data_IF_052420556078
#
_entry.id   IF_052420556078
#
_cell.length_a   1.000
_cell.length_b   1.000
_cell.length_c   1.000
_cell.angle_alpha   90.00
_cell.angle_beta   90.00
_cell.angle_gamma   90.00
#
_symmetry.space_group_name_H-M   'P 1'
#
loop_
_entity.id
_entity.type
_entity.pdbx_description
1 polymer ?
#
# COMPACT_ATOMS: atom_id res chain seq x y z
N UNK A 1 -23.69 26.14 -37.76
CA UNK A 1 -22.44 27.21 -37.39
C UNK A 1 -21.91 27.10 -36.03
N UNK A 2 -22.88 27.53 -35.03
CA UNK A 2 -22.37 27.53 -33.89
C UNK A 2 -22.21 25.90 -32.81
N UNK A 3 -23.07 25.30 -33.39
CA UNK A 3 -22.84 24.07 -32.37
C UNK A 3 -21.63 23.03 -33.31
N UNK A 4 -21.43 23.02 -34.97
CA UNK A 4 -20.47 22.49 -35.34
C UNK A 4 -19.14 23.03 -35.38
N UNK A 5 -18.54 24.47 -35.12
CA UNK A 5 -17.35 25.09 -34.59
C UNK A 5 -17.18 24.27 -32.60
N UNK A 6 -18.18 24.21 -31.91
CA UNK A 6 -17.82 24.00 -30.68
C UNK A 6 -17.43 22.13 -30.80
N UNK A 7 -18.56 21.56 -31.42
CA UNK A 7 -17.79 20.01 -31.57
C UNK A 7 -16.48 19.47 -32.35
N UNK A 8 -15.84 20.37 -33.16
CA UNK A 8 -15.00 20.62 -33.84
C UNK A 8 -13.45 21.11 -32.81
N UNK A 9 -13.89 22.28 -31.87
CA UNK A 9 -13.10 22.72 -31.26
C UNK A 9 -12.74 21.50 -29.48
N UNK A 10 -13.80 21.41 -29.48
CA UNK A 10 -13.78 19.55 -28.94
C UNK A 10 -13.60 18.59 -29.17
N UNK A 11 -13.22 18.49 -30.26
CA UNK A 11 -12.59 17.02 -31.25
C UNK A 11 -10.91 17.39 -31.48
N UNK A 12 -10.88 18.62 -31.63
CA UNK A 12 -9.50 19.12 -31.60
C UNK A 12 -8.44 19.01 -29.78
N UNK A 13 -9.58 19.44 -29.19
CA UNK A 13 -8.81 19.36 -27.47
C UNK A 13 -8.94 18.06 -27.20
N UNK A 14 -9.63 16.48 -27.64
CA UNK A 14 -9.80 15.42 -27.30
C UNK A 14 -8.18 14.76 -28.09
N UNK A 15 -7.75 15.18 -28.97
CA UNK A 15 -7.12 14.80 -29.91
C UNK A 15 -5.43 15.07 -29.32
N UNK A 16 -5.33 16.42 -29.04
CA UNK A 16 -4.23 16.90 -28.64
C UNK A 16 -4.41 16.23 -27.16
N UNK A 17 -5.22 16.17 -26.59
CA UNK A 17 -5.19 15.15 -25.06
C UNK A 17 -4.91 14.05 -25.41
N UNK A 18 -5.04 13.14 -25.74
CA UNK A 18 -4.60 12.05 -27.01
C UNK A 18 -3.41 12.09 -27.46
N UNK A 19 -2.90 12.72 -27.69
CA UNK A 19 -1.80 13.24 -28.14
C UNK A 19 0.07 13.02 -26.82
N UNK A 20 -0.75 14.33 -25.89
CA UNK A 20 0.21 14.08 -24.71
C UNK A 20 -0.20 12.92 -23.64
N UNK A 21 -1.18 12.35 -24.01
CA UNK A 21 -0.99 11.28 -23.54
C UNK A 21 -0.27 9.89 -23.68
N UNK A 22 -0.14 9.89 -25.48
CA UNK A 22 0.65 8.94 -25.95
C UNK A 22 1.86 9.88 -25.72
N UNK A 23 2.43 10.58 -25.50
CA UNK A 23 3.77 10.95 -25.33
C UNK A 23 4.22 11.11 -23.74
N UNK A 24 3.67 10.62 -22.83
CA UNK A 24 3.71 10.13 -20.97
C UNK A 24 4.66 9.21 -21.35
N UNK A 25 5.66 9.43 -20.51
CA UNK A 25 6.36 7.75 -20.36
C UNK A 25 5.56 6.06 -20.20
N UNK A 26 5.95 5.33 -20.34
CA UNK A 26 5.17 4.21 -19.71
C UNK A 26 4.45 3.93 -18.55
N UNK A 27 5.50 4.58 -17.95
CA UNK A 27 5.46 4.56 -16.45
C UNK A 27 4.33 5.40 -15.50
N UNK A 28 4.10 6.78 -16.56
CA UNK A 28 2.89 7.53 -16.41
C UNK A 28 1.52 7.04 -16.79
N UNK A 29 1.85 6.74 -18.20
CA UNK A 29 0.63 5.50 -18.55
C UNK A 29 -0.07 4.26 -17.51
N UNK A 30 0.73 3.99 -16.78
CA UNK A 30 0.01 2.74 -16.25
C UNK A 30 -0.24 3.41 -14.68
N UNK A 31 0.17 4.43 -14.17
CA UNK A 31 -0.29 5.12 -13.11
C UNK A 31 -1.87 5.68 -12.97
N UNK A 32 -2.43 5.59 -13.99
CA UNK A 32 -3.57 5.80 -13.74
C UNK A 32 -4.72 4.50 -14.09
N UNK A 33 -4.50 3.92 -12.47
CA UNK A 33 -5.87 2.87 -11.89
C UNK A 33 -7.03 3.97 -11.97
N UNK A 34 -8.11 4.07 -13.25
CA UNK A 34 -9.30 4.76 -12.70
C UNK A 34 -9.73 3.95 -11.57
N UNK A 35 -9.83 4.76 -10.41
CA UNK A 35 -11.25 4.53 -9.48
C UNK A 35 -12.10 4.10 -9.68
N UNK A 36 -12.93 2.87 -9.28
CA UNK A 36 -14.14 1.85 -9.85
C UNK A 36 -14.62 2.85 -9.07
N UNK A 37 -14.80 3.59 -7.72
CA UNK A 37 -15.61 4.43 -7.38
C UNK A 37 -14.81 6.17 -6.44
N UNK A 38 -15.56 7.05 -6.44
CA UNK A 38 -15.16 8.04 -5.72
C UNK A 38 -15.40 8.39 -4.25
N UNK A 39 -14.84 8.25 -3.61
CA UNK A 39 -14.84 8.40 -2.20
C UNK A 39 -15.33 7.28 -1.46
N UNK A 40 -15.87 6.87 -0.75
CA UNK A 40 -16.45 5.39 0.47
C UNK A 40 -17.86 5.32 0.00
N UNK A 41 -17.65 3.76 -0.30
CA UNK A 41 -19.01 3.13 -0.54
C UNK A 41 -19.16 2.39 0.34
N UNK A 42 -20.22 1.93 0.81
CA UNK A 42 -21.09 1.62 2.23
C UNK A 42 -20.51 -0.59 1.86
N UNK A 43 -19.95 -1.24 2.80
CA UNK A 43 -19.66 -2.12 2.75
C UNK A 43 -20.63 -3.15 4.03
N UNK A 44 -21.02 -4.01 3.97
CA UNK A 44 -21.33 -4.95 5.31
C UNK A 44 -20.34 -5.80 5.24
N UNK A 45 -20.26 -6.46 7.27
CA UNK A 45 -18.97 -6.91 7.28
C UNK A 45 -19.77 -8.63 7.41
N UNK A 46 -19.54 -9.14 6.39
CA UNK A 46 -20.48 -10.48 6.29
C UNK A 46 -19.93 -11.73 6.99
N UNK A 47 -18.58 -11.58 7.01
CA UNK A 47 -17.70 -12.99 7.99
C UNK A 47 -16.74 -12.61 8.25
N UNK A 48 -16.20 -13.02 9.68
CA UNK A 48 -15.00 -12.94 10.65
C UNK A 48 -14.46 -13.95 11.03
N UNK A 49 -13.14 -14.19 10.38
CA UNK A 49 -12.69 -15.86 10.21
C UNK A 49 -11.39 -15.32 10.74
N UNK A 50 -11.10 -16.12 11.79
CA UNK A 50 -9.82 -16.35 12.66
C UNK A 50 -8.25 -17.31 12.49
N UNK A 51 -7.50 -16.59 11.44
CA UNK A 51 -6.26 -17.36 10.61
C UNK A 51 -5.03 -17.68 11.43
N UNK A 52 -4.96 -16.77 12.44
CA UNK A 52 -3.80 -17.03 13.91
C UNK A 52 -4.11 -15.94 14.59
N UNK A 53 -3.01 -16.22 15.98
CA UNK A 53 -3.20 -15.48 16.59
C UNK A 53 -3.17 -14.19 16.46
N UNK A 54 -3.71 -13.34 16.93
CA UNK A 54 -4.48 -12.17 16.69
C UNK A 54 -4.33 -11.58 15.27
N UNK A 55 -4.46 -12.79 14.13
CA UNK A 55 -4.85 -12.27 12.85
C UNK A 55 -6.62 -13.00 12.76
N UNK A 56 -7.25 -11.92 11.68
CA UNK A 56 -8.63 -12.25 11.42
C UNK A 56 -8.54 -11.80 9.70
N UNK A 57 -9.42 -12.30 9.24
CA UNK A 57 -9.96 -12.21 7.39
C UNK A 57 -11.14 -11.16 7.84
N UNK A 58 -11.40 -10.53 7.38
CA UNK A 58 -12.74 -9.96 7.76
C UNK A 58 -13.28 -9.77 5.72
N UNK A 59 -14.22 -10.39 5.72
CA UNK A 59 -14.98 -10.52 4.41
C UNK A 59 -16.07 -9.33 4.32
N UNK A 60 -16.13 -8.45 2.82
CA UNK A 60 -17.02 -7.55 3.08
C UNK A 60 -17.82 -7.99 2.00
N UNK A 61 -18.84 -7.67 1.66
CA UNK A 61 -19.94 -7.76 0.88
C UNK A 61 -20.52 -6.05 0.80
N UNK A 62 -21.02 -5.73 -0.28
CA UNK A 62 -20.94 -4.02 -0.90
C UNK A 62 -22.47 -4.13 -0.45
N UNK A 63 -22.58 -2.96 0.23
CA UNK A 63 -24.68 -2.91 0.89
C UNK A 63 -25.09 -2.81 -0.25
N UNK A 64 -25.12 -2.16 -1.65
CA UNK A 64 -25.75 -1.74 -2.73
C UNK A 64 -26.25 -3.23 -3.34
N UNK A 65 -25.64 -4.65 -2.98
CA UNK A 65 -25.58 -5.39 -4.38
C UNK A 65 -24.75 -5.47 -5.69
N UNK A 66 -24.32 -4.28 -5.91
CA UNK A 66 -23.11 -3.94 -6.85
C UNK A 66 -22.34 -5.05 -7.19
N UNK A 67 -22.04 -5.29 -8.30
CA UNK A 67 -20.86 -6.35 -8.54
C UNK A 67 -19.55 -5.90 -8.06
N UNK A 68 -18.75 -5.93 -8.00
CA UNK A 68 -17.53 -5.53 -7.21
C UNK A 68 -16.64 -5.48 -8.79
N UNK A 69 -15.90 -3.93 -8.99
CA UNK A 69 -15.19 -3.94 -9.75
C UNK A 69 -13.77 -4.97 -9.83
N UNK A 70 -13.14 -5.13 -10.64
CA UNK A 70 -11.87 -5.72 -10.40
C UNK A 70 -10.94 -5.06 -9.89
N UNK A 71 -9.81 -5.64 -9.40
CA UNK A 71 -8.81 -5.03 -8.57
C UNK A 71 -7.15 -5.86 -8.96
N UNK A 72 -5.94 -4.47 -9.09
CA UNK A 72 -4.94 -5.17 -9.28
C UNK A 72 -4.01 -6.30 -8.28
N UNK A 73 -3.97 -7.31 -8.23
CA UNK A 73 -3.18 -8.10 -6.76
C UNK A 73 -2.13 -7.33 -6.34
N UNK A 74 -2.18 -7.24 -4.63
CA UNK A 74 -1.58 -6.34 -3.98
C UNK A 74 -2.09 -5.12 -3.87
N UNK A 75 -3.11 -4.33 -4.58
CA UNK A 75 -3.65 -3.47 -3.93
C UNK A 75 -4.68 -3.47 -2.36
N UNK A 76 -4.60 -2.18 -2.07
CA UNK A 76 -5.50 -2.42 -0.71
C UNK A 76 -6.69 -0.97 -0.86
N UNK A 77 -7.16 -1.62 0.09
CA UNK A 77 -8.74 -0.66 0.64
C UNK A 77 -8.51 0.24 1.42
N UNK A 78 -9.14 1.59 1.55
CA UNK A 78 -8.70 2.49 2.56
C UNK A 78 -10.28 2.34 3.41
N UNK A 79 -10.44 2.04 4.26
CA UNK A 79 -11.39 2.33 5.81
C UNK A 79 -11.18 3.62 6.51
N UNK A 80 -12.59 4.63 6.32
CA UNK A 80 -13.00 5.20 7.03
C UNK A 80 -13.42 4.75 8.63
N UNK A 81 -12.61 4.43 9.56
CA UNK A 81 -13.47 4.24 10.63
C UNK A 81 -13.84 5.49 11.64
N UNK A 82 -15.26 4.85 12.49
CA UNK A 82 -15.78 6.08 13.33
C UNK A 82 -15.25 5.36 14.69
N UNK A 83 -14.56 5.38 15.39
CA UNK A 83 -13.85 4.90 16.48
C UNK A 83 -14.43 5.38 17.29
N UNK A 84 -15.17 5.07 18.77
CA UNK A 84 -15.65 5.69 19.64
C UNK A 84 -14.81 6.31 20.86
N UNK A 85 -15.06 7.79 20.90
CA UNK A 85 -14.64 8.68 21.88
C UNK A 85 -13.37 9.47 20.26
N UNK A 86 -13.26 9.27 19.40
CA UNK A 86 -12.23 9.76 18.40
C UNK A 86 -13.40 10.71 17.83
N UNK A 87 -13.13 12.42 17.74
CA UNK A 87 -14.01 13.53 16.94
C UNK A 87 -13.71 13.46 15.61
N UNK A 88 -13.07 12.60 15.10
CA UNK A 88 -12.72 12.28 13.89
C UNK A 88 -12.33 11.06 12.96
N UNK A 89 -13.03 10.60 11.92
CA UNK A 89 -12.60 9.28 11.90
C UNK A 89 -11.23 8.89 11.25
N UNK A 90 -11.06 7.63 12.20
CA UNK A 90 -9.96 7.27 11.77
C UNK A 90 -9.32 6.24 10.20
N UNK A 91 -8.56 7.42 9.77
CA UNK A 91 -8.53 6.59 8.00
C UNK A 91 -7.21 5.32 8.31
N UNK A 92 -7.38 4.34 7.80
CA UNK A 92 -6.72 3.29 7.43
C UNK A 92 -6.69 2.29 6.38
N UNK A 93 -5.46 1.82 5.84
CA UNK A 93 -5.40 0.69 4.48
C UNK A 93 -5.14 -0.38 5.12
N UNK A 94 -5.73 -1.57 4.59
CA UNK A 94 -5.32 -2.82 4.35
C UNK A 94 -5.15 -3.39 3.00
N UNK A 95 -4.44 -4.33 2.83
CA UNK A 95 -4.38 -4.90 1.58
C UNK A 95 -5.30 -5.95 1.22
N UNK A 96 -5.88 -6.21 0.12
CA UNK A 96 -6.80 -6.94 -0.62
C UNK A 96 -5.65 -8.28 -0.01
N UNK A 97 -6.41 -9.37 0.48
CA UNK A 97 -5.63 -10.85 0.37
C UNK A 97 -6.66 -12.23 0.08
N UNK A 98 -7.52 -11.99 -1.59
CA UNK A 98 -7.93 -12.92 -2.04
C UNK A 98 -7.54 -12.67 -3.77
N UNK A 99 -7.97 -13.51 -4.11
CA UNK A 99 -7.98 -13.45 -5.46
C UNK A 99 -8.60 -12.36 -6.22
N UNK A 100 -8.27 -11.44 -6.89
CA UNK A 100 -9.16 -10.48 -7.49
C UNK A 100 -10.33 -11.25 -8.96
N UNK A 101 -9.81 -12.57 -9.09
CA UNK A 101 -11.51 -13.04 -9.45
C UNK A 101 -12.65 -13.48 -8.55
N UNK A 102 -12.53 -13.16 -7.07
CA UNK A 102 -13.29 -13.29 -6.47
C UNK A 102 -14.66 -11.61 -6.67
N UNK A 103 -15.54 -11.99 -7.04
CA UNK A 103 -15.98 -10.55 -7.15
C UNK A 103 -17.74 -10.11 -6.57
N UNK A 104 -18.07 -11.12 -5.45
CA UNK A 104 -18.68 -11.23 -4.78
C UNK A 104 -18.83 -10.65 -3.38
N UNK A 105 -16.87 -10.68 -3.15
CA UNK A 105 -16.80 -9.78 -1.82
C UNK A 105 -15.48 -9.71 -2.08
N UNK A 106 -14.71 -8.88 -1.00
CA UNK A 106 -13.38 -8.19 -0.84
C UNK A 106 -13.14 -9.21 -0.01
N UNK A 107 -11.85 -9.61 0.51
CA UNK A 107 -11.29 -9.98 1.74
C UNK A 107 -10.28 -9.19 2.09
N UNK A 108 -9.96 -8.82 3.44
CA UNK A 108 -8.83 -8.13 4.14
C UNK A 108 -8.40 -9.03 5.31
N UNK A 109 -7.71 -9.31 5.59
CA UNK A 109 -6.98 -9.63 6.82
C UNK A 109 -6.11 -8.93 7.87
N UNK A 110 -6.17 -8.39 8.84
CA UNK A 110 -5.36 -7.63 9.27
C UNK A 110 -4.74 -8.29 11.15
N UNK A 111 -4.11 -8.02 11.21
CA UNK A 111 -3.31 -8.21 12.45
C UNK A 111 -3.88 -7.48 13.81
N UNK A 112 -4.19 -7.61 14.82
CA UNK A 112 -4.54 -6.73 16.01
C UNK A 112 -2.94 -6.42 16.66
N UNK A 113 -2.26 -5.37 16.55
CA UNK A 113 -1.37 -4.70 17.41
C UNK A 113 -1.18 -4.46 18.57
N UNK A 114 -0.91 -5.28 19.52
CA UNK A 114 -0.68 -4.89 20.90
C UNK A 114 -0.21 -3.90 21.08
N UNK A 115 0.01 -3.17 22.40
CA UNK A 115 1.05 -2.10 23.04
C UNK A 115 2.50 -2.64 22.63
N UNK A 116 3.76 -2.47 22.45
CA UNK A 116 4.91 -2.38 22.42
C UNK A 116 5.09 -2.91 23.61
N UNK A 117 5.93 -4.31 23.62
CA UNK A 117 5.98 -5.21 25.04
C UNK A 117 7.16 -4.32 26.03
N UNK A 118 8.29 -2.72 25.48
CA UNK A 118 8.78 -2.29 26.51
C UNK A 118 7.84 -1.10 26.60
N UNK A 119 6.59 -0.71 26.18
CA UNK A 119 6.10 0.26 26.61
C UNK A 119 4.65 -0.16 27.13
N UNK A 120 4.41 -1.11 27.74
CA UNK A 120 3.02 -1.78 27.76
C UNK A 120 1.81 -0.35 28.30
N UNK A 121 1.89 0.50 28.85
CA UNK A 121 1.17 1.80 29.07
C UNK A 121 0.52 2.40 27.78
N UNK A 122 1.33 2.29 26.77
CA UNK A 122 1.04 2.85 25.20
C UNK A 122 -0.27 1.79 24.73
N UNK A 123 -1.21 2.68 23.90
CA UNK A 123 -2.74 2.23 23.46
C UNK A 123 -2.09 1.16 22.46
N UNK A 124 -3.00 0.26 22.52
CA UNK A 124 -2.85 -0.39 20.99
C UNK A 124 -3.35 -0.25 20.07
N UNK A 125 -3.10 -1.16 18.72
CA UNK A 125 -3.10 0.08 17.26
C UNK A 125 -4.71 0.22 16.87
N UNK A 126 -5.03 1.76 17.26
CA UNK A 126 -6.59 1.88 17.03
C UNK A 126 -7.48 1.38 16.29
N UNK A 127 -6.84 1.26 14.99
CA UNK A 127 -7.51 0.53 14.27
C UNK A 127 -7.91 -0.75 14.33
N UNK A 128 -6.61 -1.28 13.94
CA UNK A 128 -6.43 -2.81 14.05
C UNK A 128 -7.55 -3.26 15.45
N UNK A 129 -7.47 -2.35 16.28
CA UNK A 129 -8.16 -3.49 17.76
C UNK A 129 -9.70 -2.80 17.53
N UNK A 130 -9.98 -1.95 16.98
CA UNK A 130 -11.56 -1.61 16.48
C UNK A 130 -11.93 -2.73 15.64
N UNK A 131 -11.15 -3.02 14.73
CA UNK A 131 -11.76 -3.97 13.81
C UNK A 131 -11.70 -5.43 14.42
N UNK A 132 -11.17 -5.72 15.42
CA UNK A 132 -11.10 -6.78 16.01
C UNK A 132 -12.44 -7.36 16.85
N UNK A 133 -12.06 -6.39 17.62
CA UNK A 133 -13.10 -6.07 19.21
C UNK A 133 -14.59 -5.44 18.87
N UNK A 134 -14.19 -4.57 18.45
CA UNK A 134 -15.77 -3.20 18.31
C UNK A 134 -16.62 -4.27 16.74
N UNK A 135 -16.24 -4.63 16.06
CA UNK A 135 -16.78 -4.79 14.91
C UNK A 135 -17.71 -6.27 14.63
N UNK A 136 -18.51 -6.11 14.32
CA UNK A 136 -19.74 -7.56 14.31
C UNK A 136 -19.62 -7.66 12.89
N UNK A 137 -19.84 -9.06 12.92
CA UNK A 137 -21.18 -9.49 11.14
C UNK A 137 -22.38 -8.48 11.35
N UNK A 138 -22.71 -7.98 10.15
CA UNK A 138 -23.62 -7.45 9.92
C UNK A 138 -23.57 -5.85 10.21
N UNK A 139 -22.25 -5.20 10.52
CA UNK A 139 -22.02 -3.71 10.87
C UNK A 139 -21.31 -3.16 9.25
N UNK A 140 -21.63 -1.91 9.41
CA UNK A 140 -21.03 -1.34 7.99
C UNK A 140 -19.97 -0.40 8.22
N UNK A 141 -19.51 -0.34 7.08
CA UNK A 141 -18.03 -0.03 6.82
C UNK A 141 -18.24 1.07 5.67
N UNK A 142 -17.08 1.93 5.84
CA UNK A 142 -16.97 3.30 4.56
C UNK A 142 -15.44 2.73 4.55
N UNK A 143 -15.37 2.56 2.67
CA UNK A 143 -14.52 1.63 2.10
C UNK A 143 -13.94 2.72 0.90
N UNK A 144 -12.87 3.03 0.52
CA UNK A 144 -12.18 3.59 -0.66
C UNK A 144 -12.18 2.20 -1.33
N UNK A 145 -12.39 2.72 -3.21
CA UNK A 145 -11.99 2.12 -4.47
C UNK A 145 -10.36 1.37 -4.13
N UNK A 146 -10.13 0.56 -4.55
CA UNK A 146 -9.30 -0.09 -4.98
C UNK A 146 -7.92 0.65 -5.32
N UNK A 147 -6.86 0.99 -4.47
CA UNK A 147 -5.51 1.60 -4.80
C UNK A 147 -4.29 1.05 -4.14
N UNK A 148 -3.20 1.72 -5.08
CA UNK A 148 -1.85 1.24 -4.54
C UNK A 148 -1.17 0.63 -5.90
N UNK A 149 0.08 0.96 -5.72
CA UNK A 149 1.20 0.60 -6.28
C UNK A 149 1.99 -0.40 -6.87
N UNK A 150 1.82 -1.13 -5.49
CA UNK A 150 2.59 -2.59 -5.18
C UNK A 150 1.39 -3.49 -5.63
N UNK A 151 1.74 -3.41 -6.93
CA UNK A 151 0.97 -4.65 -7.99
C UNK A 151 2.03 -5.67 -8.85
N UNK A 152 1.50 -6.65 -8.92
CA UNK A 152 1.77 -7.79 -9.60
C UNK A 152 1.99 -7.44 -10.86
N UNK A 153 3.05 -7.35 -11.76
CA UNK A 153 3.28 -7.38 -13.06
C UNK A 153 3.20 -9.00 -13.61
N UNK A 154 1.72 -9.09 -14.53
CA UNK A 154 1.55 -10.20 -14.87
C UNK A 154 2.32 -10.50 -16.46
N UNK A 155 3.19 -9.66 -16.86
CA UNK A 155 3.78 -9.73 -18.06
C UNK A 155 5.59 -9.53 -17.97
N UNK A 156 6.19 -9.96 -16.54
CA UNK A 156 7.22 -9.61 -16.27
C UNK A 156 7.63 -11.17 -16.40
N UNK A 157 8.42 -11.80 -17.38
CA UNK A 157 9.25 -13.05 -17.41
C UNK A 157 9.69 -13.68 -16.57
N UNK A 158 10.29 -12.87 -16.06
CA UNK A 158 11.72 -12.76 -14.94
C UNK A 158 10.85 -13.90 -13.77
N UNK A 159 11.79 -14.74 -12.95
CA UNK A 159 10.84 -15.60 -11.92
C UNK A 159 10.60 -14.60 -10.73
N UNK A 160 9.13 -14.85 -10.01
CA UNK A 160 9.10 -14.26 -8.66
C UNK A 160 9.50 -14.48 -7.85
N UNK A 161 9.52 -13.55 -6.81
CA UNK A 161 10.36 -13.54 -5.38
C UNK A 161 9.24 -12.85 -4.58
N UNK A 162 8.53 -13.91 -3.90
CA UNK A 162 7.67 -12.76 -3.11
C UNK A 162 8.22 -12.85 -1.56
N UNK A 163 8.77 -12.59 -1.01
CA UNK A 163 9.02 -12.24 0.66
C UNK A 163 7.76 -11.30 1.65
N UNK A 164 7.47 -12.74 2.24
CA UNK A 164 6.05 -12.10 2.88
C UNK A 164 7.02 -12.57 4.55
N UNK A 165 6.85 -11.31 5.23
CA UNK A 165 7.26 -10.86 6.65
C UNK A 165 5.94 -10.71 7.85
N UNK A 166 5.69 -11.81 8.24
CA UNK A 166 4.40 -11.77 9.16
C UNK A 166 2.80 -11.51 8.30
N UNK A 167 2.45 -10.47 8.71
CA UNK A 167 1.32 -9.97 8.21
C UNK A 167 1.10 -9.00 6.91
N UNK A 168 2.37 -9.48 6.42
CA UNK A 168 2.79 -8.34 5.36
C UNK A 168 2.93 -9.73 3.87
N UNK A 169 2.48 -11.12 4.24
CA UNK A 169 1.35 -11.52 3.71
C UNK A 169 0.79 -11.41 2.78
N UNK A 170 -0.41 -10.54 3.55
CA UNK A 170 -1.53 -9.95 2.63
C UNK A 170 -1.72 -9.38 1.35
N UNK A 171 -1.02 -8.62 0.49
CA UNK A 171 -0.63 -8.73 -0.71
C UNK A 171 -0.18 -9.68 -1.46
N UNK A 172 0.78 -10.15 -0.81
CA UNK A 172 1.11 -11.46 -2.01
C UNK A 172 0.60 -12.81 -1.84
N UNK A 173 -0.24 -12.75 -1.32
CA UNK A 173 -1.20 -13.61 -0.95
C UNK A 173 -2.27 -14.05 -2.44
N UNK A 174 -2.59 -12.12 -2.58
CA UNK A 174 -3.41 -11.75 -3.59
C UNK A 174 -2.36 -12.48 -4.98
N UNK A 175 -1.40 -12.10 -4.64
CA UNK A 175 -0.38 -12.06 -6.03
C UNK A 175 -0.64 -13.37 -6.30
N UNK A 176 -0.15 -14.55 -4.99
CA UNK A 176 0.11 -15.91 -5.15
C UNK A 176 -1.72 -16.34 -5.81
N UNK A 177 -2.46 -16.09 -5.28
CA UNK A 177 -3.49 -16.91 -5.50
C UNK A 177 -3.72 -15.99 -6.96
N UNK A 178 -3.17 -15.45 -8.08
CA UNK A 178 -3.60 -14.54 -9.11
C UNK A 178 -2.92 -15.53 -10.28
N UNK A 179 -1.40 -15.97 -9.73
CA UNK A 179 -1.02 -16.77 -10.69
C UNK A 179 -1.07 -18.28 -10.79
N UNK A 180 -1.53 -18.14 -9.86
CA UNK A 180 -2.54 -20.24 -9.62
C UNK A 180 -3.60 -19.65 -10.10
N UNK A 181 -4.59 -19.05 -10.46
CA UNK A 181 -5.75 -18.90 -10.82
C UNK A 181 -5.61 -18.86 -12.68
N UNK A 182 -4.75 -17.68 -12.45
CA UNK A 182 -4.55 -17.08 -13.93
C UNK A 182 -3.90 -18.44 -15.21
N UNK A 183 -3.18 -19.14 -14.33
CA UNK A 183 -2.31 -20.21 -14.50
C UNK A 183 -1.23 -19.57 -15.39
N UNK A 184 -0.49 -18.35 -14.99
CA UNK A 184 0.97 -17.79 -15.50
C UNK A 184 2.01 -18.69 -14.96
N UNK A 185 2.83 -19.20 -16.15
CA UNK A 185 3.74 -20.02 -16.33
C UNK A 185 4.88 -19.02 -16.10
N UNK A 186 5.14 -18.74 -15.07
CA UNK A 186 5.98 -17.91 -14.48
C UNK A 186 6.67 -19.15 -12.81
N UNK A 187 7.84 -18.64 -13.13
CA UNK A 187 8.42 -19.81 -11.48
C UNK A 187 8.30 -18.60 -10.92
N UNK A 188 7.75 -19.00 -9.45
CA UNK A 188 7.37 -18.18 -8.32
C UNK A 188 8.84 -19.00 -7.11
N UNK A 189 8.91 -18.10 -5.98
CA UNK A 189 9.15 -18.51 -4.93
C UNK A 189 8.25 -18.05 -3.91
N UNK A 190 7.79 -18.20 -3.24
CA UNK A 190 6.93 -17.65 -2.01
C UNK A 190 7.66 -18.13 -0.54
N UNK A 191 8.16 -16.56 0.20
CA UNK A 191 8.69 -17.21 1.10
C UNK A 191 7.92 -16.18 2.67
N UNK A 192 7.86 -17.06 2.96
CA UNK A 192 7.18 -16.60 4.10
C UNK A 192 8.05 -16.51 5.82
N UNK A 193 8.12 -15.63 6.22
CA UNK A 193 8.70 -15.35 7.52
C UNK A 193 8.05 -15.32 8.37
N UNK A 194 7.82 -15.90 9.89
CA UNK A 194 7.17 -15.61 10.92
C UNK A 194 7.48 -15.97 12.13
N UNK A 195 6.90 -15.63 13.29
CA UNK A 195 7.58 -15.77 14.40
C UNK A 195 7.75 -17.34 14.93
N UNK A 196 6.46 -17.68 14.96
CA UNK A 196 6.21 -19.33 14.78
C UNK A 196 4.97 -19.70 14.37
N UNK A 197 4.44 -21.33 14.62
CA UNK A 197 2.86 -21.57 14.22
C UNK A 197 1.68 -20.88 14.18
N UNK A 198 1.96 -20.81 15.57
CA UNK A 198 0.55 -19.89 16.14
C UNK A 198 0.36 -18.37 15.75
N UNK A 199 1.40 -17.77 15.09
CA UNK A 199 1.59 -16.56 14.25
C UNK A 199 1.79 -16.63 12.50
N UNK A 200 1.12 -18.05 12.28
CA UNK A 200 1.20 -18.46 10.72
C UNK A 200 0.10 -18.33 10.02
N UNK A 201 -0.68 -16.83 9.90
CA UNK A 201 -1.91 -16.95 8.92
C UNK A 201 -1.79 -18.24 7.54
N UNK A 202 -2.84 -18.20 6.86
CA UNK A 202 -3.06 -18.78 6.08
C UNK A 202 -1.95 -20.13 5.59
N UNK A 203 -1.94 -20.80 6.43
CA UNK A 203 -0.81 -22.45 6.36
C UNK A 203 -1.37 -23.45 5.36
N UNK A 204 -2.76 -23.45 5.58
CA UNK A 204 -3.08 -24.69 4.93
C UNK A 204 -3.73 -24.18 3.57
N UNK A 205 -3.82 -22.75 3.68
CA UNK A 205 -4.53 -22.25 2.83
C UNK A 205 -3.63 -22.32 1.59
N UNK A 206 -2.30 -21.78 1.50
CA UNK A 206 -1.31 -21.45 1.12
C UNK A 206 -0.78 -23.05 0.57
N UNK A 207 -0.62 -24.20 1.39
CA UNK A 207 -0.20 -25.52 1.10
C UNK A 207 -1.61 -26.23 0.26
N UNK A 208 -2.72 -25.99 0.11
CA UNK A 208 -3.54 -26.29 -0.52
C UNK A 208 -3.61 -25.90 -2.09
N UNK A 209 -3.09 -24.15 -2.65
CA UNK A 209 -2.69 -23.49 -3.54
C UNK A 209 -1.49 -23.97 -3.98
N UNK A 210 -0.67 -24.15 -3.87
CA UNK A 210 0.88 -24.58 -4.13
C UNK A 210 0.64 -26.34 -4.72
N UNK A 211 -0.49 -26.51 -3.58
CA UNK A 211 -0.26 -27.94 -4.26
C UNK A 211 -0.54 -28.57 -6.18
N UNK A 212 -1.64 -27.49 -6.36
CA UNK A 212 -1.99 -27.12 -7.41
C UNK A 212 -1.21 -26.32 -8.55
N UNK A 213 -0.88 -25.98 -8.09
CA UNK A 213 0.50 -24.88 -8.69
C UNK A 213 2.47 -25.35 -8.86
N UNK A 214 2.55 -26.35 -9.66
CA UNK A 214 3.69 -26.66 -9.77
C UNK A 214 4.84 -25.76 -10.68
N UNK A 215 5.07 -24.95 -10.66
CA UNK A 215 5.48 -23.21 -10.48
C UNK A 215 6.10 -22.01 -9.72
N UNK A 216 5.57 -23.05 -8.42
CA UNK A 216 5.75 -22.31 -7.08
C UNK A 216 5.99 -23.22 -6.21
N UNK A 217 7.33 -22.53 -5.68
CA UNK A 217 8.11 -23.11 -4.44
C UNK A 217 8.25 -22.37 -3.09
N UNK A 218 7.78 -23.03 -2.19
CA UNK A 218 6.50 -22.68 -0.93
C UNK A 218 7.74 -22.91 0.07
N UNK A 219 8.65 -21.66 0.75
CA UNK A 219 9.03 -21.93 2.00
C UNK A 219 9.01 -21.38 3.15
N UNK A 220 9.27 -21.43 4.29
CA UNK A 220 8.35 -21.00 5.51
C UNK A 220 9.71 -20.93 6.31
N UNK A 221 9.87 -19.42 7.11
CA UNK A 221 10.81 -19.07 8.09
C UNK A 221 10.31 -19.35 9.26
N UNK A 222 10.23 -19.94 10.80
CA UNK A 222 10.32 -19.72 11.66
C UNK A 222 11.24 -19.34 12.28
N UNK A 223 11.35 -17.68 13.14
CA UNK A 223 12.62 -17.14 13.69
C UNK A 223 12.43 -17.87 15.31
N UNK A 224 11.35 -17.87 15.78
CA UNK A 224 11.46 -18.40 17.45
C UNK A 224 10.27 -19.18 17.60
N UNK A 225 10.55 -20.57 16.90
CA UNK A 225 9.87 -21.34 16.92
C UNK A 225 9.42 -22.02 18.50
N UNK A 226 8.40 -22.14 19.24
CA UNK A 226 8.33 -23.23 20.77
C UNK A 226 9.17 -23.90 21.03
N UNK A 227 9.25 -24.32 21.69
CA UNK A 227 9.99 -25.14 22.10
C UNK A 227 9.57 -26.56 22.13
N UNK A 228 7.93 -26.68 22.22
CA UNK A 228 7.31 -27.74 21.91
C UNK A 228 7.05 -27.98 20.10
N UNK A 229 7.60 -26.76 19.59
CA UNK A 229 7.25 -26.54 17.96
C UNK A 229 8.27 -27.62 17.16
N UNK A 230 8.34 -29.41 17.02
CA UNK A 230 8.39 -29.73 16.23
C UNK A 230 8.41 -29.25 14.57
N UNK A 231 9.46 -28.44 14.00
CA UNK A 231 9.88 -27.59 12.92
C UNK A 231 10.59 -29.34 12.14
N UNK A 232 9.48 -29.79 11.23
CA UNK A 232 10.20 -30.88 10.73
C UNK A 232 11.47 -30.35 9.69
N UNK A 233 12.63 -30.45 10.35
CA UNK A 233 14.16 -30.85 9.38
C UNK A 233 14.18 -31.22 8.47
N UNK A 234 13.38 -32.27 8.28
CA UNK A 234 13.50 -33.11 6.80
C UNK A 234 12.88 -32.30 5.67
N UNK A 235 11.79 -31.66 5.65
CA UNK A 235 11.07 -30.95 5.10
C UNK A 235 12.26 -29.58 4.68
N UNK A 236 12.87 -29.86 3.63
CA UNK A 236 13.24 -28.82 3.32
C UNK A 236 12.89 -27.10 3.02
N UNK A 237 11.63 -27.14 2.94
CA UNK A 237 10.79 -26.00 2.95
C UNK A 237 10.48 -25.68 4.05
N UNK A 238 10.73 -26.07 5.22
CA UNK A 238 10.47 -25.42 6.81
C UNK A 238 12.35 -24.51 6.90
N UNK A 239 12.42 -23.76 7.75
CA UNK A 239 13.80 -23.06 7.50
C UNK A 239 13.36 -22.69 9.33
N UNK A 240 14.56 -22.95 10.52
CA UNK A 240 14.24 -22.10 11.84
C UNK A 240 15.30 -20.93 11.44
N UNK A 241 15.00 -19.61 12.12
CA UNK A 241 15.69 -19.03 12.46
C UNK A 241 15.45 -17.20 11.05
N UNK A 242 15.79 -16.47 11.07
CA UNK A 242 15.54 -15.37 10.21
C UNK A 242 15.88 -16.19 8.68
N UNK A 243 15.51 -14.96 7.54
CA UNK A 243 15.86 -14.91 6.54
C UNK A 243 16.81 -13.73 6.53
N UNK A 244 17.91 -14.46 5.52
CA UNK A 244 18.86 -13.39 5.24
C UNK A 244 19.08 -14.19 3.54
N UNK A 245 20.18 -12.90 2.75
CA UNK A 245 20.57 -12.85 1.55
C UNK A 245 21.16 -14.10 0.92
N UNK A 246 22.03 -14.71 1.88
CA UNK A 246 22.60 -16.30 1.54
C UNK A 246 21.75 -17.17 1.59
N UNK A 247 21.01 -17.02 2.28
CA UNK A 247 19.46 -18.26 2.30
C UNK A 247 18.49 -18.15 1.41
N UNK A 248 18.10 -16.76 1.11
CA UNK A 248 17.33 -16.24 -0.32
C UNK A 248 18.42 -17.03 -1.61
N UNK A 249 19.53 -17.00 -1.73
CA UNK A 249 20.29 -16.91 -2.90
C UNK A 249 20.12 -18.96 -3.13
N UNK A 250 20.25 -19.16 -1.96
CA UNK A 250 20.63 -21.09 -1.67
C UNK A 250 18.85 -21.09 -2.49
N UNK A 251 18.10 -20.64 -2.38
CA UNK A 251 16.43 -20.90 -2.55
C UNK A 251 16.33 -20.96 -4.22
N UNK A 252 16.81 -19.54 -3.68
CA UNK A 252 16.20 -19.05 -5.36
C UNK A 252 17.12 -19.49 -6.58
N UNK A 253 18.72 -20.12 -6.42
CA UNK A 253 19.72 -19.75 -7.47
C UNK A 253 20.38 -18.74 -7.73
N UNK A 254 19.78 -17.65 -7.80
CA UNK A 254 20.20 -16.31 -8.30
C UNK A 254 19.84 -15.57 -9.28
N UNK A 255 20.60 -15.02 -9.96
CA UNK A 255 19.60 -14.61 -11.24
C UNK A 255 19.30 -13.39 -11.53
N UNK A 256 18.69 -13.23 -12.25
CA UNK A 256 17.51 -11.99 -12.84
C UNK A 256 16.12 -12.17 -12.08
N UNK A 257 15.88 -11.65 -11.10
CA UNK A 257 14.60 -12.21 -10.15
C UNK A 257 14.25 -10.70 -10.26
N UNK A 258 12.57 -11.08 -10.14
CA UNK A 258 11.70 -9.81 -9.51
C UNK A 258 11.04 -10.08 -8.04
N UNK A 259 11.56 -9.13 -7.51
CA UNK A 259 11.31 -9.11 -5.78
C UNK A 259 9.61 -8.40 -5.26
N UNK A 260 9.14 -8.95 -4.68
CA UNK A 260 7.76 -8.17 -3.80
C UNK A 260 7.85 -8.72 -2.73
N UNK A 261 8.15 -7.49 -2.13
CA UNK A 261 8.76 -7.79 -0.43
C UNK A 261 7.29 -7.03 0.53
N UNK A 262 6.99 -7.53 1.16
CA UNK A 262 6.19 -6.76 2.36
C UNK A 262 6.20 -7.58 3.81
N UNK A 263 6.58 -7.09 4.69
CA UNK A 263 6.88 -7.10 5.89
C UNK A 263 6.90 -6.25 7.23
N UNK A 264 7.41 -6.25 8.14
CA UNK A 264 7.97 -5.25 9.23
C UNK A 264 8.95 -4.50 9.07
N UNK A 265 9.19 -3.13 9.80
CA UNK A 265 10.10 -2.32 9.17
C UNK A 265 11.80 -3.03 10.00
N UNK A 266 11.66 -3.90 10.86
CA UNK A 266 13.13 -4.10 10.64
C UNK A 266 13.55 -5.21 9.98
N UNK A 267 12.26 -6.14 9.02
CA UNK A 267 12.81 -7.09 8.18
C UNK A 267 13.26 -6.35 6.66
N UNK A 268 12.68 -5.49 6.49
CA UNK A 268 12.78 -4.18 5.22
C UNK A 268 14.26 -3.65 5.74
N UNK A 269 14.38 -3.06 6.99
CA UNK A 269 15.43 -1.78 6.40
C UNK A 269 16.96 -3.24 6.52
N UNK A 270 17.09 -4.41 6.92
CA UNK A 270 17.90 -5.58 6.67
C UNK A 270 18.13 -5.73 5.75
N UNK A 271 16.84 -6.49 4.94
CA UNK A 271 17.09 -7.23 3.67
C UNK A 271 17.17 -6.65 2.41
N UNK A 272 16.45 -5.08 2.21
CA UNK A 272 16.54 -4.48 0.90
C UNK A 272 17.77 -3.90 0.48
N UNK A 273 18.67 -3.70 1.57
CA UNK A 273 19.81 -2.84 1.35
C UNK A 273 21.01 -4.36 1.42
N UNK A 274 20.57 -5.16 1.78
CA UNK A 274 21.84 -6.62 1.78
C UNK A 274 21.38 -7.03 0.22
N UNK A 275 19.99 -6.94 -0.33
CA UNK A 275 19.65 -7.63 -1.86
C UNK A 275 20.68 -6.51 -2.80
N UNK A 276 20.56 -5.40 -2.49
CA UNK A 276 21.36 -4.47 -3.38
C UNK A 276 22.81 -4.72 -3.25
N UNK A 277 23.31 -5.08 -2.23
CA UNK A 277 24.25 -5.16 -1.97
C UNK A 277 24.95 -5.87 -2.55
N UNK A 278 24.34 -7.04 -2.65
CA UNK A 278 23.62 -8.37 -3.69
C UNK A 278 23.94 -8.38 -4.90
N UNK A 279 23.53 -7.01 -5.53
CA UNK A 279 23.41 -6.87 -6.64
C UNK A 279 22.34 -7.05 -7.77
N UNK A 280 21.04 -7.09 -6.75
CA UNK A 280 20.27 -6.74 -6.98
C UNK A 280 19.77 -5.52 -7.59
N UNK A 281 19.22 -4.72 -8.95
CA UNK A 281 18.70 -3.59 -8.79
C UNK A 281 17.63 -3.23 -8.66
N UNK A 282 17.63 -2.12 -7.94
CA UNK A 282 16.60 -1.46 -6.84
C UNK A 282 15.34 -1.19 -8.09
N UNK A 283 15.15 -1.67 -9.38
CA UNK A 283 14.39 -1.47 -10.14
C UNK A 283 13.36 -2.90 -10.06
N UNK A 284 14.33 -4.07 -9.65
CA UNK A 284 13.63 -5.10 -9.74
C UNK A 284 13.55 -5.47 -8.35
N UNK A 285 12.82 -4.63 -6.91
CA UNK A 285 12.73 -4.74 -5.59
C UNK A 285 11.43 -3.69 -5.83
N UNK A 286 10.08 -4.22 -5.57
CA UNK A 286 8.80 -3.74 -5.39
C UNK A 286 8.75 -4.08 -3.79
N UNK A 287 8.28 -2.64 -2.72
CA UNK A 287 8.35 -3.33 -1.79
C UNK A 287 6.96 -2.55 -1.15
N UNK A 288 5.94 -2.97 -0.06
CA UNK A 288 5.37 -2.25 0.44
C UNK A 288 5.38 -2.59 2.42
N UNK A 289 5.64 -1.31 2.68
CA UNK A 289 5.69 -1.09 4.57
C UNK A 289 4.18 -0.98 4.74
N UNK A 290 3.73 -1.71 5.95
CA UNK A 290 3.37 -1.09 6.92
C UNK A 290 3.25 -0.55 8.15
N UNK A 291 2.59 0.12 8.52
CA UNK A 291 3.24 1.27 9.94
C UNK A 291 3.28 2.87 9.45
N UNK A 292 3.89 3.57 9.98
CA UNK A 292 4.00 4.71 10.15
C UNK A 292 5.81 4.68 8.73
N UNK A 293 5.80 5.75 8.04
CA UNK A 293 6.56 5.71 6.90
C UNK A 293 8.36 5.84 7.67
N UNK A 294 8.83 5.16 8.00
CA UNK A 294 10.38 5.79 8.14
C UNK A 294 11.24 4.34 7.88
N UNK A 295 11.92 4.08 6.93
CA UNK A 295 13.18 3.42 6.40
C UNK A 295 14.22 4.10 6.14
N UNK A 296 14.21 5.20 5.20
CA UNK A 296 15.78 5.30 5.00
C UNK A 296 15.71 7.16 5.68
N UNK A 297 16.68 7.36 5.85
CA UNK A 297 17.38 8.39 6.81
C UNK A 297 17.82 9.80 5.96
N UNK A 298 16.92 11.24 6.01
CA UNK A 298 17.39 12.33 5.74
C UNK A 298 16.48 12.74 4.57
N UNK A 299 15.74 14.04 5.19
CA UNK A 299 15.23 15.18 4.70
C UNK A 299 15.25 15.71 3.44
N UNK A 300 14.58 14.70 2.73
CA UNK A 300 14.55 15.78 0.75
C UNK A 300 13.68 17.04 0.95
N UNK A 301 14.45 18.43 0.77
CA UNK A 301 13.58 19.30 0.19
C UNK A 301 13.13 19.28 -1.15
N UNK A 302 11.90 19.57 -1.57
CA UNK A 302 11.76 19.55 -2.82
C UNK A 302 11.81 20.70 -3.10
N UNK A 303 12.55 21.64 -4.13
CA UNK A 303 12.54 23.04 -4.23
C UNK A 303 11.90 23.01 -5.47
N UNK A 304 10.99 24.11 -5.90
CA UNK A 304 10.75 24.64 -7.24
C UNK A 304 11.68 25.93 -7.27
N UNK A 305 12.75 26.23 -8.39
CA UNK A 305 13.19 26.86 -8.73
C UNK A 305 13.00 28.80 -8.78
N UNK A 306 12.09 29.39 -7.65
CA UNK A 306 11.77 30.90 -8.00
C UNK A 306 11.85 31.26 -5.92
N UNK A 307 12.84 32.04 -6.04
CA UNK A 307 13.37 32.80 -4.40
C UNK A 307 12.03 33.51 -4.06
N UNK A 308 11.62 33.72 -3.12
CA UNK A 308 11.51 34.57 -2.05
C UNK A 308 11.54 34.26 -0.59
N UNK A 309 12.36 34.77 0.24
CA UNK A 309 12.51 34.34 1.58
C UNK A 309 10.55 35.16 2.26
N UNK A 310 10.13 34.22 2.58
CA UNK A 310 8.72 34.63 3.62
C UNK A 310 9.39 34.23 5.16
N UNK A 311 9.62 35.16 6.41
CA UNK A 311 10.45 34.84 7.46
C UNK A 311 9.41 34.56 8.73
N UNK A 312 8.09 34.16 8.56
CA UNK A 312 7.25 33.78 9.32
C UNK A 312 6.58 32.80 9.01
N UNK A 313 6.86 31.49 9.82
CA UNK A 313 6.67 30.43 10.07
C UNK A 313 4.86 30.01 10.20
N UNK A 314 4.47 31.22 10.64
CA UNK A 314 3.26 31.26 11.43
C UNK A 314 1.98 31.63 10.48
N UNK A 315 2.29 32.47 8.94
CA UNK A 315 2.14 32.38 8.11
C UNK A 315 1.62 31.91 6.25
N UNK A 316 2.15 30.87 6.21
CA UNK A 316 2.29 30.36 4.93
C UNK A 316 0.97 30.26 4.23
N UNK A 317 0.56 30.41 3.19
CA UNK A 317 -1.08 30.38 2.52
C UNK A 317 -0.59 28.73 1.98
N UNK A 318 -1.79 28.07 1.50
CA UNK A 318 -2.02 26.77 0.78
C UNK A 318 -3.76 27.81 -0.43
N UNK A 319 -2.37 27.80 -1.90
CA UNK A 319 -3.91 28.01 -2.73
C UNK A 319 -4.08 26.49 -3.59
N UNK A 320 -4.99 26.13 -3.93
CA UNK A 320 -5.77 25.19 -4.26
C UNK A 320 -6.23 25.91 -5.35
N UNK A 321 -5.72 25.59 -6.93
CA UNK A 321 -5.72 26.07 -7.84
C UNK A 321 -6.87 25.67 -8.37
N UNK A 322 -7.83 23.51 -8.65
CA UNK A 322 -8.37 23.69 -8.77
C UNK A 322 -9.50 24.21 -8.06
N UNK A 323 -9.87 24.27 -7.19
CA UNK A 323 -10.77 24.34 -5.66
C UNK A 323 -10.85 25.89 -6.07
N UNK A 324 -10.09 26.23 -6.25
CA UNK A 324 -10.28 28.09 -6.21
C UNK A 324 -10.00 28.47 -4.47
N UNK A 325 -9.43 27.82 -3.58
CA UNK A 325 -9.33 28.35 -2.05
C UNK A 325 -8.17 28.29 -2.02
N UNK A 326 -7.91 29.83 -0.73
CA UNK A 326 -6.94 30.01 -0.14
C UNK A 326 -6.97 29.67 1.33
N UNK A 327 -6.22 29.16 1.77
CA UNK A 327 -6.15 28.55 3.30
C UNK A 327 -4.48 29.05 3.89
N UNK A 328 -4.49 29.60 5.17
CA UNK A 328 -3.30 29.41 5.95
C UNK A 328 -3.36 28.53 6.86
N UNK A 329 -1.78 28.17 6.53
CA UNK A 329 -1.67 26.86 7.45
C UNK A 329 -1.49 27.21 8.90
N UNK A 330 -1.85 25.63 9.59
CA UNK A 330 -1.76 25.94 11.04
C UNK A 330 -0.83 25.74 11.61
N UNK A 331 0.49 25.63 10.95
CA UNK A 331 2.01 25.72 11.73
C UNK A 331 2.42 23.90 11.94
N UNK A 332 1.46 23.10 11.43
CA UNK A 332 1.59 21.46 12.09
C UNK A 332 0.98 20.62 11.23
N UNK A 333 -0.16 20.84 10.61
CA UNK A 333 -0.77 20.04 9.84
C UNK A 333 -0.20 19.44 8.40
N UNK A 334 -0.24 18.70 8.10
CA UNK A 334 0.17 18.26 6.65
C UNK A 334 -0.84 18.69 5.36
N UNK A 335 -0.79 19.46 4.70
CA UNK A 335 -1.26 19.65 3.34
C UNK A 335 -2.81 18.87 2.94
N UNK A 336 -2.76 17.70 3.05
CA UNK A 336 -3.88 16.76 3.20
C UNK A 336 -4.98 16.82 4.06
N UNK A 337 -4.59 16.94 5.28
CA UNK A 337 -5.17 17.23 6.53
C UNK A 337 -6.02 18.78 6.33
N UNK A 338 -5.03 19.74 5.97
CA UNK A 338 -6.18 21.30 5.72
C UNK A 338 -6.98 21.26 4.26
N UNK A 339 -6.41 20.37 3.38
CA UNK A 339 -7.23 20.07 2.33
C UNK A 339 -9.33 20.00 2.93
N UNK A 340 -8.50 18.95 3.45
CA UNK A 340 -10.22 18.17 3.91
C UNK A 340 -10.72 18.70 4.44
N UNK A 341 -10.22 19.85 5.92
CA UNK A 341 -11.18 20.29 6.25
C UNK A 341 -11.75 21.48 5.80
N UNK A 342 -11.55 21.41 5.05
CA UNK A 342 -12.86 22.52 4.20
C UNK A 342 -13.34 21.81 3.21
N UNK A 343 -13.08 20.72 2.58
CA UNK A 343 -14.06 19.20 2.03
C UNK A 343 -13.04 19.50 0.48
N UNK A 344 -11.40 19.78 0.14
CA UNK A 344 -10.59 19.85 -0.56
C UNK A 344 -10.52 18.34 -1.03
N UNK A 345 -11.05 18.13 -2.11
CA UNK A 345 -10.81 16.36 -2.14
C UNK A 345 -9.27 16.36 -2.65
N UNK A 346 -8.61 15.70 -2.35
CA UNK A 346 -7.23 15.31 -2.66
C UNK A 346 -7.19 13.70 -2.25
N UNK A 347 -6.92 13.11 -3.69
CA UNK A 347 -6.56 11.38 -3.67
C UNK A 347 -5.70 10.96 -2.77
N UNK A 348 -5.89 10.09 -1.91
CA UNK A 348 -4.93 9.56 -0.30
C UNK A 348 -5.55 8.34 0.14
N UNK A 349 -4.19 7.65 0.37
CA UNK A 349 -4.04 6.08 1.04
C UNK A 349 -3.41 5.67 2.53
N UNK A 350 -2.46 5.62 2.26
CA UNK A 350 -1.17 5.55 3.28
C UNK A 350 -1.35 6.04 4.42
N UNK A 351 -1.79 7.64 3.83
CA UNK A 351 -0.91 8.45 4.85
C UNK A 351 0.24 8.72 5.74
N UNK A 352 0.97 8.03 5.21
CA UNK A 352 2.25 8.02 5.66
C UNK A 352 3.33 7.94 4.61
N UNK A 353 2.98 8.34 3.44
CA UNK A 353 4.35 8.79 2.46
C UNK A 353 4.61 7.79 1.47
N UNK A 354 4.07 6.26 1.74
CA UNK A 354 4.34 5.13 1.16
C UNK A 354 4.03 4.54 0.12
N UNK A 355 2.71 5.48 -0.43
CA UNK A 355 2.16 4.84 -1.70
C UNK A 355 2.21 5.58 -2.96
N UNK A 356 2.00 6.72 -2.75
CA UNK A 356 2.35 8.04 -3.45
C UNK A 356 0.69 8.43 -4.32
N UNK A 357 -0.21 7.80 -3.17
CA UNK A 357 -1.75 7.94 -3.85
C UNK A 357 -1.77 9.80 -3.91
N UNK A 358 -1.29 10.11 -2.61
CA UNK A 358 -1.98 11.60 -2.39
C UNK A 358 -0.86 12.73 -3.44
N UNK A 359 -0.06 12.13 -4.04
CA UNK A 359 1.13 13.04 -4.65
C UNK A 359 0.03 13.72 -6.03
N UNK A 360 0.35 15.31 -5.40
CA UNK A 360 -0.24 16.67 -6.32
C UNK A 360 0.50 17.53 -6.60
N UNK A 361 0.50 18.22 -7.58
CA UNK A 361 1.23 19.01 -8.72
C UNK A 361 1.55 20.50 -7.52
N UNK A 362 2.54 20.69 -7.15
CA UNK A 362 3.04 21.34 -6.76
C UNK A 362 3.93 22.68 -7.70
N UNK A 363 3.05 23.65 -7.75
CA UNK A 363 3.22 24.62 -9.02
C UNK A 363 4.26 26.05 -8.63
N UNK A 364 4.24 26.26 -7.58
CA UNK A 364 4.97 26.85 -6.61
C UNK A 364 5.00 26.80 -5.23
N UNK A 365 5.77 27.32 -5.02
CA UNK A 365 6.83 27.57 -3.04
C UNK A 365 7.52 25.90 -2.93
N UNK A 366 7.70 25.78 -1.35
CA UNK A 366 8.43 24.58 -0.99
C UNK A 366 7.96 23.77 0.04
N UNK A 367 7.70 22.41 0.03
CA UNK A 367 7.31 21.80 0.97
C UNK A 367 8.51 20.85 1.92
N UNK A 368 8.35 20.76 3.09
CA UNK A 368 9.24 19.22 3.78
C UNK A 368 8.63 18.38 4.21
N UNK A 369 9.39 16.96 4.62
CA UNK A 369 8.88 16.22 5.09
C UNK A 369 9.67 16.02 6.57
N UNK A 370 8.81 15.43 7.72
CA UNK A 370 9.69 15.01 8.54
C UNK A 370 10.13 13.80 8.44
N UNK A 371 10.17 12.84 7.65
CA UNK A 371 10.63 11.70 7.19
C UNK A 371 10.59 11.38 5.52
N UNK A 372 11.45 10.77 5.32
CA UNK A 372 12.02 10.88 3.51
C UNK A 372 10.86 10.15 3.37
N UNK A 373 9.80 10.14 2.05
CA UNK A 373 8.67 9.45 1.48
C UNK A 373 9.49 8.15 0.90
N UNK A 374 8.92 7.26 1.27
CA UNK A 374 8.95 5.68 1.25
C UNK A 374 9.04 5.16 -0.40
N UNK A 375 8.44 6.52 -1.25
CA UNK A 375 8.37 6.24 -2.76
C UNK A 375 8.95 7.58 -3.42
N UNK A 376 9.43 7.19 -4.45
CA UNK A 376 9.71 8.22 -5.18
C UNK A 376 8.79 9.23 -5.99
N UNK A 377 9.26 10.63 -5.95
CA UNK A 377 8.23 11.99 -5.73
C UNK A 377 8.78 12.36 -7.84
N UNK A 378 7.87 12.25 -8.46
CA UNK A 378 7.69 13.27 -9.56
C UNK A 378 7.98 14.89 -9.59
N UNK A 379 9.04 14.93 -10.44
CA UNK A 379 9.45 16.42 -10.00
C UNK A 379 8.59 17.46 -10.73
N UNK A 380 8.59 18.33 -9.21
CA UNK A 380 7.19 19.08 -9.24
C UNK A 380 5.90 19.00 -8.68
N UNK A 381 5.58 18.26 -8.21
CA UNK A 381 4.95 17.05 -7.18
C UNK A 381 5.26 17.26 -5.69
N UNK A 382 4.27 16.93 -4.44
CA UNK A 382 4.47 16.53 -3.21
C UNK A 382 3.42 15.48 -3.23
N UNK A 383 3.72 14.62 -1.85
CA UNK A 383 3.00 13.94 -1.28
C UNK A 383 2.27 14.35 -0.08
N UNK A 384 0.97 15.08 -0.83
CA UNK A 384 -0.09 15.64 0.26
C UNK A 384 -0.33 15.35 1.51
N UNK A 385 -0.18 14.53 2.30
CA UNK A 385 -0.21 13.29 3.35
C UNK A 385 0.54 13.35 4.13
N UNK A 386 1.84 14.10 3.75
CA UNK A 386 3.01 14.06 4.86
C UNK A 386 3.94 15.16 4.06
N UNK A 387 3.25 16.01 3.22
CA UNK A 387 4.52 17.22 3.21
C UNK A 387 3.71 18.70 3.83
N UNK A 388 4.37 19.30 4.69
CA UNK A 388 4.13 20.48 5.19
C UNK A 388 4.87 21.62 4.56
N UNK A 389 4.14 23.14 4.25
CA UNK A 389 4.71 23.57 3.37
C UNK A 389 5.95 24.71 4.45
N UNK A 390 6.44 25.21 3.67
CA UNK A 390 7.97 25.61 3.97
C UNK A 390 8.08 27.52 3.58
N UNK A 391 7.24 27.70 2.55
CA UNK A 391 7.12 28.52 2.17
C UNK A 391 5.27 28.25 1.42
N UNK A 392 5.11 29.60 1.17
CA UNK A 392 3.62 29.80 0.19
C UNK A 392 3.43 29.21 -0.48
N UNK A 393 3.10 28.17 -0.78
CA UNK A 393 2.78 26.51 -1.88
C UNK A 393 1.10 26.98 -2.71
N UNK A 394 1.53 26.71 -4.26
CA UNK A 394 0.65 26.80 -5.16
C UNK A 394 -0.11 25.28 -5.26
N UNK A 395 -0.58 24.64 -5.44
CA UNK A 395 -1.18 23.26 -5.20
C UNK A 395 -1.99 23.00 -6.60
N UNK A 396 -2.36 21.85 -6.86
CA UNK A 396 -3.34 21.34 -8.16
C UNK A 396 -4.17 21.23 -7.84
N UNK A 397 -4.95 20.95 -6.75
CA UNK A 397 -6.04 20.23 -6.14
C UNK A 397 -7.26 21.36 -6.14
#
# INVERSE_FOLDING_TARGET
>A
MKNEKMMQEMQLSTEELKKELDELPVSLKQNRVRRAWRGYRRFILDEKVPEAHNICSFHLRPLDDQPLPPFEPGQHLGFQLRIPGHKRPTVRNYSLSSSPKERSKYKITVKRIPPPPDQPDLPSGVGSTFLHENLSVGDLLEVSSPAGKFILDRQDPRPAVFLAGGIGITPLLSMLETICDEKIERKCYFIHAVRNRSEHPFREHIQKIVAKCINVDLHVFYSQPAEDEEVDATDQRHHVGFLDVDRLAKITGGGDLQYYICGPPPMMKNLVPALEEFGVSPDSILMEAFGPASTRAKSAIVSTDSGEESTNPDQHKLHFKRSQRTLTWDGTSPILDMAEEVGIFIDSSCRAGNCGTCEIRLHHGDVEYEEEPGVDITPGYCLACVAKPVTEVNLGA
#
